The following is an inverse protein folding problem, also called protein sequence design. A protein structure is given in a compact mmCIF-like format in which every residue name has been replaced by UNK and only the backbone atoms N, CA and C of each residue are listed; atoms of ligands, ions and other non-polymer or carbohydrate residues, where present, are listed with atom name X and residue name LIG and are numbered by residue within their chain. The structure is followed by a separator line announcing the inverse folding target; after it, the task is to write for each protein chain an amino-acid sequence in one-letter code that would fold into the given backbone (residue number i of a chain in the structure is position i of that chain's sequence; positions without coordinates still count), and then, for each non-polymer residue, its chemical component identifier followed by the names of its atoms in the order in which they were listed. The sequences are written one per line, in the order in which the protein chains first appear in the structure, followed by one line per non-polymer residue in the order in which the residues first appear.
data_IF_599367686170
#
_entry.id   IF_599367686170
#
_cell.length_a   1.000
_cell.length_b   1.000
_cell.length_c   1.000
_cell.angle_alpha   90.00
_cell.angle_beta   90.00
_cell.angle_gamma   90.00
#
_symmetry.space_group_name_H-M   'P 1'
#
loop_
_entity.id
_entity.type
_entity.pdbx_description
1 polymer ?
#
# COMPACT_ATOMS: atom_id res chain seq x y z
N UNK A 1 19.79 -5.88 5.82
CA UNK A 1 20.98 -6.64 6.26
C UNK A 1 20.07 -7.89 5.29
N UNK A 2 20.69 -8.73 4.65
CA UNK A 2 20.59 -9.55 3.35
C UNK A 2 20.57 -11.29 4.62
N UNK A 3 19.75 -12.17 4.44
CA UNK A 3 18.63 -12.29 3.48
C UNK A 3 17.47 -11.62 4.14
N UNK A 4 16.53 -10.97 3.09
CA UNK A 4 14.98 -10.54 3.81
C UNK A 4 14.63 -11.85 3.73
N UNK A 5 14.25 -12.92 4.71
CA UNK A 5 13.55 -13.93 5.03
C UNK A 5 12.14 -14.02 4.74
N UNK A 6 11.38 -14.61 4.55
CA UNK A 6 9.83 -14.75 3.95
C UNK A 6 9.13 -14.07 5.00
N UNK A 7 8.15 -13.04 4.52
CA UNK A 7 7.39 -12.62 5.18
C UNK A 7 5.87 -11.49 3.49
N UNK A 8 5.46 -10.56 4.53
CA UNK A 8 4.27 -10.36 3.75
C UNK A 8 3.62 -9.53 4.55
N UNK A 9 3.00 -8.63 3.89
CA UNK A 9 2.55 -7.22 4.43
C UNK A 9 1.06 -6.87 3.86
N UNK A 10 0.19 -5.86 3.89
CA UNK A 10 -1.12 -5.31 3.83
C UNK A 10 -0.56 -3.97 2.96
N UNK A 11 0.19 -3.55 2.35
CA UNK A 11 0.96 -2.73 1.62
C UNK A 11 1.37 -3.07 0.25
N UNK A 12 1.49 -2.28 -1.09
CA UNK A 12 2.17 -2.56 -2.21
C UNK A 12 3.89 -2.23 -1.94
N UNK A 13 4.38 -3.20 -2.36
CA UNK A 13 5.83 -3.01 -2.62
C UNK A 13 6.26 -3.16 -3.52
N UNK A 14 7.27 -2.18 -4.16
CA UNK A 14 7.96 -2.03 -5.43
C UNK A 14 9.32 -2.18 -5.23
N UNK A 15 10.09 -3.18 -5.73
CA UNK A 15 11.05 -3.26 -5.35
C UNK A 15 12.13 -2.49 -7.23
N UNK A 16 13.05 -2.19 -7.27
CA UNK A 16 13.97 -1.77 -8.43
C UNK A 16 15.23 -1.63 -8.20
N UNK A 17 15.77 -2.64 -8.98
CA UNK A 17 17.01 -3.41 -8.75
C UNK A 17 17.97 -2.23 -9.46
N UNK A 18 19.14 -1.61 -8.87
CA UNK A 18 19.94 -0.60 -9.29
C UNK A 18 21.14 -1.04 -9.46
N UNK A 19 21.85 -2.11 -8.63
CA UNK A 19 23.22 -2.61 -9.07
C UNK A 19 23.08 -4.39 -8.39
N UNK A 20 24.06 -4.60 -9.02
CA UNK A 20 23.98 -6.53 -8.66
C UNK A 20 22.64 -7.41 -8.71
N UNK A 21 22.70 -8.28 -8.67
CA UNK A 21 21.40 -9.55 -8.59
C UNK A 21 20.47 -10.20 -7.32
N UNK A 22 19.72 -10.36 -7.68
CA UNK A 22 18.72 -10.42 -6.71
C UNK A 22 18.22 -11.87 -6.85
N UNK A 23 17.59 -12.84 -6.37
CA UNK A 23 17.23 -13.78 -6.14
C UNK A 23 15.91 -13.37 -5.40
N UNK A 24 14.62 -13.54 -5.92
CA UNK A 24 13.44 -13.28 -5.53
C UNK A 24 12.23 -14.22 -5.87
N UNK A 25 11.52 -14.23 -4.58
CA UNK A 25 10.60 -15.52 -4.00
C UNK A 25 9.46 -14.72 -3.94
N UNK A 26 8.34 -14.75 -4.48
CA UNK A 26 7.50 -14.17 -4.69
C UNK A 26 6.31 -15.38 -5.20
N UNK A 27 5.63 -15.23 -4.37
CA UNK A 27 4.31 -16.08 -4.12
C UNK A 27 4.87 -17.45 -4.51
N UNK A 28 4.15 -18.23 -5.47
CA UNK A 28 4.80 -19.50 -5.96
C UNK A 28 5.77 -19.13 -7.12
N UNK A 29 6.14 -18.27 -7.46
CA UNK A 29 7.16 -17.98 -8.42
C UNK A 29 8.75 -17.42 -8.02
N UNK A 30 9.71 -17.77 -8.61
CA UNK A 30 11.01 -17.18 -9.01
C UNK A 30 11.52 -16.18 -9.94
N UNK A 31 12.32 -15.41 -9.04
CA UNK A 31 12.50 -14.54 -10.50
C UNK A 31 14.44 -13.84 -9.59
N UNK A 32 14.89 -13.58 -10.78
CA UNK A 32 16.27 -13.19 -10.88
C UNK A 32 15.90 -11.70 -11.48
N UNK A 33 16.27 -10.74 -10.66
CA UNK A 33 16.30 -9.37 -10.68
C UNK A 33 17.57 -8.99 -11.04
N UNK A 34 17.92 -8.46 -12.27
CA UNK A 34 18.64 -7.38 -12.95
C UNK A 34 18.76 -6.13 -12.59
N UNK A 35 19.81 -5.21 -12.55
CA UNK A 35 19.80 -3.59 -12.93
C UNK A 35 18.58 -3.19 -13.86
N UNK A 36 17.69 -2.67 -13.35
CA UNK A 36 16.62 -2.04 -14.24
C UNK A 36 15.42 -2.81 -14.26
N UNK A 37 15.61 -4.09 -13.30
CA UNK A 37 14.12 -4.54 -13.37
C UNK A 37 13.39 -4.29 -11.93
N UNK A 38 12.02 -4.18 -12.44
CA UNK A 38 11.48 -4.16 -10.71
C UNK A 38 10.59 -5.44 -10.74
N UNK A 39 10.10 -5.54 -9.88
CA UNK A 39 8.77 -6.45 -9.01
C UNK A 39 7.71 -5.51 -7.91
N UNK A 40 6.67 -6.14 -7.94
CA UNK A 40 5.76 -5.67 -7.31
C UNK A 40 5.40 -6.85 -6.54
N UNK A 41 5.05 -6.11 -5.29
CA UNK A 41 4.53 -7.14 -4.06
C UNK A 41 3.40 -6.98 -3.52
N UNK A 42 2.50 -7.51 -4.39
CA UNK A 42 0.66 -7.22 -3.85
C UNK A 42 0.38 -7.25 -1.85
N UNK A 43 -0.65 -6.88 -1.71
CA UNK A 43 -1.26 -6.89 -0.08
C UNK A 43 -1.04 -8.68 -0.10
N UNK A 44 -0.72 -9.07 0.83
CA UNK A 44 -0.48 -10.71 1.59
C UNK A 44 0.48 -11.53 0.57
N UNK A 45 1.10 -10.69 -0.19
CA UNK A 45 1.65 -11.64 -0.82
C UNK A 45 2.90 -12.14 -0.56
N UNK A 46 3.33 -13.48 0.02
CA UNK A 46 4.66 -13.76 0.92
C UNK A 46 5.74 -13.83 -0.07
N UNK A 47 7.12 -12.88 0.24
CA UNK A 47 7.79 -12.91 -0.81
C UNK A 47 9.47 -12.78 0.38
N UNK A 48 10.27 -13.43 -0.70
CA UNK A 48 11.56 -13.42 0.10
C UNK A 48 12.63 -12.76 -0.65
N UNK A 49 13.75 -11.87 -0.56
CA UNK A 49 14.80 -11.54 -1.21
C UNK A 49 16.34 -12.19 -1.10
N UNK A 50 16.83 -12.76 -1.66
CA UNK A 50 18.27 -13.46 -1.47
C UNK A 50 19.45 -13.10 -2.79
N UNK A 51 20.84 -12.26 -2.01
CA UNK A 51 21.79 -11.93 -2.94
C UNK A 51 21.98 -13.18 -4.21
N UNK A 52 22.06 -12.93 -5.33
CA UNK A 52 22.33 -13.74 -6.08
C UNK A 52 23.69 -14.07 -6.93
N UNK A 53 24.52 -12.94 -5.99
CA UNK A 53 26.03 -13.35 -6.41
C UNK A 53 26.82 -13.03 -5.39
N UNK A 54 28.08 -12.45 -5.76
CA UNK A 54 29.24 -12.47 -4.62
C UNK A 54 29.43 -10.77 -4.74
N UNK A 55 28.67 -10.36 -5.39
CA UNK A 55 28.58 -8.72 -5.72
C UNK A 55 28.05 -7.86 -4.79
N UNK A 56 27.80 -6.79 -4.22
CA UNK A 56 26.90 -6.04 -3.75
C UNK A 56 25.64 -5.93 -4.15
N UNK A 57 24.42 -5.90 -3.28
CA UNK A 57 22.91 -5.05 -4.22
C UNK A 57 22.58 -4.17 -3.52
N UNK A 58 22.12 -3.10 -4.16
CA UNK A 58 21.50 -2.31 -4.10
C UNK A 58 20.24 -2.09 -4.73
N UNK A 59 19.14 -1.46 -4.15
CA UNK A 59 18.06 -1.17 -4.68
C UNK A 59 17.08 -0.71 -4.21
N UNK A 60 16.19 0.10 -4.53
CA UNK A 60 15.42 1.39 -3.90
C UNK A 60 13.84 0.05 -3.64
N UNK A 61 13.52 0.21 -2.23
CA UNK A 61 11.87 -0.42 -2.23
C UNK A 61 10.90 1.37 -1.99
N UNK A 62 9.60 1.14 -2.20
CA UNK A 62 8.83 2.24 -2.24
C UNK A 62 7.47 1.22 -1.93
N UNK A 63 6.74 2.07 -0.29
CA UNK A 63 6.33 1.21 0.29
C UNK A 63 4.80 2.14 -0.07
N UNK A 64 3.44 1.69 -0.42
CA UNK A 64 2.25 2.40 -0.41
C UNK A 64 1.42 1.61 -0.14
N UNK A 65 0.06 2.05 0.70
CA UNK A 65 -0.98 1.55 0.46
C UNK A 65 -1.68 1.72 -0.37
N UNK A 66 -2.55 0.42 -1.21
CA UNK A 66 -3.04 1.34 -2.63
C UNK A 66 -4.54 1.37 -2.63
N UNK A 67 -5.03 1.75 -1.34
CA UNK A 67 -6.47 2.25 -1.12
C UNK A 67 -6.42 3.86 -0.74
N UNK A 68 -4.92 4.08 -0.65
CA UNK A 68 -4.97 5.32 -0.88
C UNK A 68 -4.89 6.17 -2.65
N UNK A 69 -4.35 5.53 -3.17
CA UNK A 69 -4.17 6.10 -4.54
C UNK A 69 -5.29 6.00 -5.36
N UNK A 70 -6.83 5.36 -4.71
CA UNK A 70 -7.83 6.12 -5.70
C UNK A 70 -8.10 7.40 -5.77
N UNK A 71 -8.20 7.70 -7.38
CA UNK A 71 -8.60 8.98 -7.92
C UNK A 71 -9.71 8.86 -7.87
N UNK A 72 -10.33 10.26 -7.25
CA UNK A 72 -11.36 10.62 -7.67
C UNK A 72 -11.82 11.35 -8.52
N UNK A 73 -13.48 10.53 -9.65
CA UNK A 73 -14.09 10.58 -10.92
C UNK A 73 -13.08 10.01 -11.78
N UNK A 74 -12.27 9.13 -11.58
CA UNK A 74 -11.77 8.15 -12.51
C UNK A 74 -12.74 7.62 -12.55
N UNK A 75 -12.57 6.83 -14.24
CA UNK A 75 -13.56 5.46 -14.67
C UNK A 75 -12.77 4.37 -14.72
N UNK A 76 -11.92 3.80 -13.92
CA UNK A 76 -11.54 2.97 -13.87
C UNK A 76 -11.26 2.70 -12.33
N UNK A 77 -11.49 0.95 -11.44
CA UNK A 77 -11.83 0.66 -10.88
C UNK A 77 -10.39 1.05 -9.91
N UNK A 78 -10.77 1.34 -8.33
CA UNK A 78 -9.59 1.77 -7.15
C UNK A 78 -8.39 0.75 -7.54
N UNK A 79 -7.42 1.38 -7.27
CA UNK A 79 -5.75 0.63 -7.93
C UNK A 79 -5.71 -0.76 -7.29
N UNK A 80 -5.97 -1.14 -5.83
CA UNK A 80 -6.44 -2.16 -5.17
C UNK A 80 -6.87 -3.17 -5.66
N UNK A 81 -7.93 -2.94 -6.31
CA UNK A 81 -8.85 -3.65 -7.77
C UNK A 81 -8.14 -4.08 -8.61
N UNK A 82 -7.36 -2.88 -9.26
CA UNK A 82 -6.86 -3.45 -10.62
C UNK A 82 -5.58 -4.48 -10.59
N UNK A 83 -5.02 -4.04 -8.93
CA UNK A 83 -3.69 -4.93 -8.44
C UNK A 83 -4.71 -6.80 -8.79
N UNK A 84 -5.05 -6.65 -7.60
CA UNK A 84 -6.12 -7.71 -7.51
C UNK A 84 -6.41 -8.86 -8.62
N UNK A 85 -7.08 -7.84 -9.81
CA UNK A 85 -7.72 -8.59 -11.25
C UNK A 85 -6.14 -8.82 -11.64
N UNK A 86 -5.14 -8.23 -12.24
CA UNK A 86 -4.35 -8.39 -12.85
C UNK A 86 -3.87 -9.61 -12.19
N UNK A 87 -2.78 -9.69 -11.03
CA UNK A 87 -1.84 -10.02 -10.25
C UNK A 87 -2.57 -11.71 -9.89
N UNK A 88 -3.78 -11.65 -9.21
CA UNK A 88 -4.63 -13.05 -8.44
C UNK A 88 -5.28 -13.31 -9.32
N UNK A 89 -6.48 -12.63 -10.04
CA UNK A 89 -7.50 -13.48 -10.61
C UNK A 89 -6.67 -14.14 -12.29
N UNK A 90 -6.11 -12.97 -12.82
CA UNK A 90 -5.78 -12.84 -14.24
C UNK A 90 -4.29 -13.47 -14.09
N UNK A 91 -3.46 -13.69 -13.04
CA UNK A 91 -2.20 -14.29 -12.86
C UNK A 91 -1.31 -13.39 -14.27
N UNK A 92 -1.49 -12.10 -14.51
CA UNK A 92 -0.47 -11.72 -14.90
C UNK A 92 1.36 -11.33 -14.28
N UNK A 93 2.34 -11.26 -14.76
CA UNK A 93 3.70 -11.56 -13.82
C UNK A 93 3.56 -10.24 -13.34
N UNK A 94 3.99 -10.20 -11.89
CA UNK A 94 4.57 -9.26 -11.16
C UNK A 94 5.79 -8.67 -11.58
N UNK A 95 6.62 -9.74 -12.35
CA UNK A 95 8.20 -9.07 -12.21
C UNK A 95 8.12 -8.34 -14.04
N UNK A 96 8.73 -7.42 -13.67
CA UNK A 96 8.87 -6.89 -15.32
C UNK A 96 10.58 -6.72 -15.11
N UNK A 97 10.87 -7.14 -16.72
CA UNK A 97 12.32 -6.85 -17.07
C UNK A 97 12.77 -5.18 -17.28
N UNK A 98 13.29 -4.59 -17.30
CA UNK A 98 13.86 -3.19 -17.58
C UNK A 98 13.51 -3.10 -18.92
N UNK A 99 13.58 -4.02 -19.86
CA UNK A 99 13.00 -3.97 -21.34
C UNK A 99 11.23 -3.29 -21.44
N UNK A 100 10.39 -3.47 -20.50
CA UNK A 100 9.17 -3.43 -20.42
C UNK A 100 8.82 -1.80 -20.11
N UNK A 101 10.18 -1.28 -19.75
CA UNK A 101 9.48 0.24 -19.73
C UNK A 101 10.99 1.32 -20.47
N UNK A 102 10.04 2.38 -20.42
CA UNK A 102 10.97 3.74 -19.99
C UNK A 102 12.44 3.96 -18.90
N UNK A 103 13.17 3.52 -19.31
CA UNK A 103 14.33 3.32 -18.43
C UNK A 103 14.55 4.89 -17.64
N UNK A 104 14.64 5.23 -18.24
CA UNK A 104 15.19 6.65 -17.95
C UNK A 104 13.89 7.51 -17.34
N UNK A 105 12.52 7.48 -17.43
CA UNK A 105 11.51 8.03 -16.92
C UNK A 105 11.11 7.05 -15.36
N UNK A 106 11.38 5.67 -15.56
CA UNK A 106 11.43 4.91 -14.38
C UNK A 106 12.83 5.38 -13.39
N UNK A 107 14.20 5.61 -13.66
CA UNK A 107 14.94 5.87 -12.63
C UNK A 107 14.34 7.53 -12.24
N UNK A 108 14.00 8.14 -13.50
CA UNK A 108 13.30 9.59 -12.63
C UNK A 108 12.55 9.36 -11.06
N UNK A 109 11.29 8.71 -11.88
CA UNK A 109 10.42 8.43 -11.08
C UNK A 109 10.72 7.99 -9.59
N UNK A 110 11.53 6.77 -9.36
CA UNK A 110 12.12 5.82 -8.46
C UNK A 110 13.44 7.08 -7.51
N UNK A 111 14.25 7.28 -8.67
CA UNK A 111 15.00 8.33 -7.64
C UNK A 111 14.38 9.61 -6.79
N UNK A 112 13.60 10.43 -8.12
CA UNK A 112 13.08 11.54 -7.54
C UNK A 112 12.05 10.71 -6.47
N UNK A 113 11.30 10.05 -6.33
CA UNK A 113 10.51 9.47 -4.86
C UNK A 113 11.04 9.69 -4.08
N UNK A 114 12.77 8.46 -4.07
CA UNK A 114 13.89 8.36 -3.19
C UNK A 114 14.43 10.03 -2.59
N UNK A 115 14.43 10.66 -3.27
CA UNK A 115 14.64 12.37 -3.56
C UNK A 115 13.90 12.67 -2.43
N UNK A 116 12.70 12.76 -2.93
CA UNK A 116 11.42 13.72 -2.03
C UNK A 116 11.36 13.28 -0.17
N UNK A 117 11.27 11.54 -0.78
CA UNK A 117 10.84 11.08 1.20
C UNK A 117 12.34 11.54 1.78
N UNK A 118 13.71 11.37 1.32
CA UNK A 118 14.71 12.52 1.99
C UNK A 118 14.55 13.50 2.37
N UNK A 119 14.24 14.48 1.42
CA UNK A 119 14.38 15.70 1.42
C UNK A 119 12.94 16.64 2.58
N UNK A 120 12.10 15.76 2.64
CA UNK A 120 10.85 15.95 3.28
C UNK A 120 10.37 17.59 3.47
N UNK A 121 10.79 18.01 2.48
CA UNK A 121 10.02 19.39 1.76
C UNK A 121 8.32 19.71 2.13
N UNK A 122 8.08 20.99 2.15
CA UNK A 122 6.59 21.02 2.42
C UNK A 122 5.96 20.38 1.22
N UNK A 123 4.59 19.69 0.85
CA UNK A 123 4.19 18.83 0.03
C UNK A 123 4.77 17.91 -0.80
N UNK A 124 5.73 17.34 -0.07
CA UNK A 124 6.03 15.76 -0.23
C UNK A 124 5.57 14.61 -0.15
N UNK A 125 4.86 14.39 0.48
CA UNK A 125 3.19 13.84 0.65
C UNK A 125 2.25 13.28 -0.48
N UNK A 126 2.22 15.13 -1.32
CA UNK A 126 1.36 15.25 -2.32
C UNK A 126 2.29 14.84 -3.90
N UNK A 127 3.57 15.29 -3.61
CA UNK A 127 4.84 14.72 -4.61
C UNK A 127 4.77 13.07 -4.63
N UNK A 128 4.49 12.57 -3.71
CA UNK A 128 4.92 11.16 -3.34
C UNK A 128 3.73 10.23 -4.16
N UNK A 129 2.29 10.47 -3.31
CA UNK A 129 0.92 10.51 -3.95
C UNK A 129 1.18 10.26 -5.32
N UNK A 130 1.31 11.49 -6.41
CA UNK A 130 1.54 11.61 -7.79
C UNK A 130 2.50 10.40 -8.31
N UNK A 131 3.70 10.82 -7.28
CA UNK A 131 5.02 9.27 -8.16
C UNK A 131 4.51 8.33 -8.09
N UNK A 132 3.68 7.49 -6.86
CA UNK A 132 2.98 6.08 -6.58
C UNK A 132 1.99 5.87 -7.82
N UNK A 133 1.18 7.20 -8.50
CA UNK A 133 0.14 7.51 -9.20
C UNK A 133 0.78 6.50 -10.52
N UNK A 134 1.89 7.52 -10.72
CA UNK A 134 2.62 7.48 -12.56
C UNK A 134 3.32 6.12 -12.69
N UNK A 135 3.77 6.00 -11.28
CA UNK A 135 4.56 4.61 -11.48
C UNK A 135 3.66 3.08 -11.73
N UNK A 136 2.25 3.28 -11.06
CA UNK A 136 1.00 2.57 -11.10
C UNK A 136 0.65 2.74 -12.37
N UNK A 137 0.61 3.63 -12.72
CA UNK A 137 0.10 3.48 -14.37
C UNK A 137 0.85 3.09 -15.45
N UNK A 138 2.74 3.64 -15.08
CA UNK A 138 3.20 2.44 -15.96
C UNK A 138 3.19 1.21 -15.80
N UNK A 139 3.03 0.31 -14.87
CA UNK A 139 2.81 -0.81 -14.40
C UNK A 139 1.25 -0.97 -15.10
N UNK A 140 0.32 -0.79 -14.96
CA UNK A 140 -0.78 -1.16 -15.68
C UNK A 140 -0.83 -1.04 -16.90
N UNK A 141 -0.11 -0.31 -17.48
CA UNK A 141 0.42 -0.57 -19.17
C UNK A 141 1.13 -1.51 -19.32
N UNK A 142 2.21 -1.72 -18.95
CA UNK A 142 2.71 -2.73 -18.75
C UNK A 142 1.44 -3.97 -19.03
N UNK A 143 0.86 -4.08 -17.83
CA UNK A 143 -0.32 -5.30 -17.95
C UNK A 143 -0.87 -5.51 -19.32
N UNK A 144 -1.46 -3.82 -19.65
CA UNK A 144 -2.74 -3.78 -20.52
C UNK A 144 -1.84 -4.69 -21.75
N UNK A 145 -0.68 -4.41 -22.14
CA UNK A 145 -0.13 -4.86 -23.65
C UNK A 145 0.24 -6.32 -23.16
N UNK A 146 0.12 -6.57 -21.79
CA UNK A 146 -0.08 -8.71 -21.94
C UNK A 146 -1.71 -9.09 -21.58
N UNK A 147 -2.10 -8.18 -22.01
CA UNK A 147 -3.59 -9.03 -21.96
C UNK A 147 -4.38 -8.67 -20.94
N UNK A 148 -4.13 -7.54 -19.84
CA UNK A 148 -5.22 -7.45 -18.98
C UNK A 148 -6.06 -6.87 -19.49
N UNK A 149 -7.41 -7.35 -19.17
CA UNK A 149 -8.67 -6.89 -19.15
C UNK A 149 -9.70 -6.47 -18.20
N UNK A 150 -10.18 -5.45 -17.73
CA UNK A 150 -10.99 -4.63 -17.23
C UNK A 150 -12.44 -5.54 -17.16
N UNK A 151 -12.89 -6.36 -16.20
CA UNK A 151 -13.86 -7.02 -16.79
C UNK A 151 -15.51 -6.16 -16.27
N UNK A 152 -15.83 -5.76 -17.16
CA UNK A 152 -16.92 -4.63 -17.22
C UNK A 152 -18.05 -5.47 -16.30
N UNK A 153 -18.06 -5.59 -15.08
CA UNK A 153 -19.42 -6.13 -14.58
C UNK A 153 -20.05 -4.97 -15.32
N UNK A 154 -21.65 -5.26 -15.47
CA UNK A 154 -22.63 -4.63 -16.08
C UNK A 154 -23.37 -3.76 -14.97
N UNK A 155 -23.11 -3.71 -14.12
CA UNK A 155 -23.69 -3.24 -12.47
C UNK A 155 -22.84 -2.73 -11.48
N UNK A 156 -21.18 -2.38 -12.27
CA UNK A 156 -20.28 -1.57 -11.29
C UNK A 156 -20.09 -0.10 -11.61
N UNK A 157 -21.16 0.81 -12.43
CA UNK A 157 -21.26 2.09 -12.09
C UNK A 157 -21.57 2.94 -10.69
N UNK A 158 -23.37 2.31 -10.47
CA UNK A 158 -23.44 2.88 -9.09
C UNK A 158 -23.07 2.07 -8.42
N UNK A 159 -22.60 0.77 -8.04
CA UNK A 159 -21.83 0.18 -6.85
C UNK A 159 -20.27 0.53 -6.77
N UNK A 160 -20.03 1.11 -8.48
CA UNK A 160 -18.24 1.66 -7.91
C UNK A 160 -18.48 3.04 -7.18
N UNK A 161 -19.85 4.05 -7.07
CA UNK A 161 -19.87 5.11 -6.75
C UNK A 161 -20.14 5.11 -5.51
N UNK A 162 -21.21 4.25 -4.84
CA UNK A 162 -21.78 3.77 -3.56
C UNK A 162 -20.74 3.75 -3.09
N UNK A 163 -19.50 2.52 -3.20
CA UNK A 163 -18.45 2.18 -2.39
C UNK A 163 -17.03 3.42 -2.13
N UNK A 164 -16.88 4.39 -3.47
CA UNK A 164 -16.21 5.42 -3.20
C UNK A 164 -17.09 5.76 -1.93
N UNK A 165 -18.34 6.35 -2.03
CA UNK A 165 -19.02 6.87 -1.31
C UNK A 165 -18.57 6.40 0.21
N UNK A 166 -18.78 5.37 0.82
CA UNK A 166 -18.54 4.58 1.67
C UNK A 166 -17.35 4.36 2.14
N UNK A 167 -16.09 4.32 1.25
CA UNK A 167 -14.72 4.82 1.72
C UNK A 167 -13.79 6.09 1.88
N UNK A 168 -14.73 7.52 1.77
CA UNK A 168 -14.85 8.47 1.92
C UNK A 168 -15.44 9.03 3.27
N UNK A 169 -16.60 7.82 3.59
CA UNK A 169 -17.36 7.79 4.50
C UNK A 169 -16.48 7.41 5.93
N UNK A 170 -16.11 6.38 5.49
CA UNK A 170 -15.19 5.69 6.52
C UNK A 170 -13.96 6.50 7.18
N UNK A 171 -13.29 7.25 6.22
CA UNK A 171 -12.25 8.34 6.22
C UNK A 171 -12.61 9.48 6.74
N UNK A 172 -13.90 10.03 6.83
CA UNK A 172 -14.34 11.06 7.56
C UNK A 172 -14.68 10.82 9.16
N UNK A 173 -15.23 9.40 8.88
CA UNK A 173 -15.60 9.14 10.62
C UNK A 173 -15.36 7.93 11.13
N UNK A 174 -13.84 7.73 10.78
CA UNK A 174 -12.96 6.65 11.41
C UNK A 174 -12.89 6.71 12.88
N UNK A 175 -13.05 8.26 13.59
CA UNK A 175 -13.13 8.24 15.14
C UNK A 175 -14.36 7.57 15.90
N UNK A 176 -15.53 7.60 15.08
CA UNK A 176 -16.49 6.76 15.58
C UNK A 176 -16.87 5.90 16.00
N UNK A 177 -18.25 4.89 16.44
CA UNK A 177 -18.04 3.64 16.53
C UNK A 177 -18.77 3.55 15.39
N UNK A 178 -18.07 2.92 14.00
CA UNK A 178 -18.33 2.61 13.13
C UNK A 178 -18.67 1.02 13.46
N UNK A 179 -20.12 0.89 12.92
CA UNK A 179 -20.37 -1.02 13.03
C UNK A 179 -20.63 -1.18 11.22
N UNK A 180 -20.24 -2.05 10.91
CA UNK A 180 -20.48 -2.80 9.48
C UNK A 180 -22.22 -2.65 8.98
N UNK A 181 -22.92 -3.36 9.76
CA UNK A 181 -24.39 -3.35 10.38
C UNK A 181 -24.63 -2.07 10.22
N UNK A 182 -24.65 -0.99 10.32
CA UNK A 182 -24.64 0.74 10.13
C UNK A 182 -24.40 0.91 9.03
N UNK A 183 -22.77 0.91 8.61
CA UNK A 183 -22.93 1.24 7.37
C UNK A 183 -23.57 0.65 6.06
N UNK A 184 -24.31 -0.42 6.14
CA UNK A 184 -24.94 -1.38 4.94
C UNK A 184 -25.93 -0.76 5.26
N UNK A 185 -27.07 -0.51 6.77
CA UNK A 185 -27.87 0.13 6.75
C UNK A 185 -27.70 1.47 6.11
N UNK A 186 -26.98 2.13 6.13
CA UNK A 186 -26.77 3.92 5.53
C UNK A 186 -26.93 3.98 4.24
N UNK A 187 -26.09 2.74 3.44
CA UNK A 187 -26.00 2.82 2.09
C UNK A 187 -27.20 1.53 1.45
N UNK A 188 -28.22 1.89 2.27
CA UNK A 188 -29.35 0.95 1.73
C UNK A 188 -29.04 -0.95 1.19
N UNK A 189 -27.82 -1.41 1.69
CA UNK A 189 -27.72 -2.80 1.67
C UNK A 189 -27.67 -3.36 3.20
N UNK A 190 -28.06 -4.73 2.63
CA UNK A 190 -28.23 -5.73 3.65
C UNK A 190 -26.76 -6.22 3.99
N UNK A 191 -26.74 -6.17 5.16
CA UNK A 191 -24.94 -6.83 6.22
C UNK A 191 -24.59 -7.27 4.91
N UNK A 192 -24.97 -9.20 4.62
CA UNK A 192 -24.41 -9.91 4.13
C UNK A 192 -23.85 -9.50 2.72
N UNK A 193 -24.99 -8.82 2.09
CA UNK A 193 -24.84 -8.31 0.74
C UNK A 193 -22.97 -7.11 0.72
N UNK A 194 -23.07 -6.25 1.60
CA UNK A 194 -23.01 -5.45 1.77
C UNK A 194 -21.08 -5.85 2.06
N UNK A 195 -21.19 -6.72 3.23
CA UNK A 195 -19.64 -7.45 3.36
C UNK A 195 -19.16 -8.04 2.38
N UNK A 196 -19.98 -8.86 1.75
CA UNK A 196 -19.53 -9.77 0.71
C UNK A 196 -18.79 -8.70 -0.83
N UNK A 197 -20.33 -7.67 -1.26
CA UNK A 197 -18.96 -6.83 -2.02
C UNK A 197 -17.87 -5.88 -1.39
N UNK A 198 -18.28 -5.77 -0.67
CA UNK A 198 -17.22 -5.05 0.03
C UNK A 198 -15.86 -5.80 -0.35
N UNK A 199 -15.67 -7.09 0.60
CA UNK A 199 -14.80 -7.51 0.09
C UNK A 199 -14.25 -7.55 -1.11
N UNK A 200 -15.33 -8.07 -2.31
CA UNK A 200 -15.04 -8.66 -3.39
C UNK A 200 -14.35 -7.21 -3.89
N UNK A 201 -14.71 -5.81 -3.76
CA UNK A 201 -14.39 -4.11 -4.40
C UNK A 201 -13.55 -3.85 -3.42
N UNK A 202 -12.72 -4.60 -2.27
CA UNK A 202 -11.44 -3.50 -1.66
C UNK A 202 -10.48 -4.38 -1.65
N UNK A 203 -10.97 -5.89 -1.91
CA UNK A 203 -9.81 -7.23 -1.62
C UNK A 203 -9.56 -7.11 0.10
N UNK A 204 -10.24 -6.64 1.23
CA UNK A 204 -10.53 -6.67 2.06
C UNK A 204 -11.83 -6.43 2.95
N UNK A 205 -11.73 -6.75 4.17
CA UNK A 205 -13.07 -7.09 5.15
C UNK A 205 -13.37 -5.06 5.24
N UNK A 206 -14.67 -4.55 5.58
CA UNK A 206 -15.22 -3.43 5.82
C UNK A 206 -14.29 -2.58 7.21
N UNK A 207 -14.61 -4.22 8.50
CA UNK A 207 -13.76 -3.77 9.66
C UNK A 207 -12.10 -3.63 9.55
N UNK A 208 -11.15 -4.10 8.34
CA UNK A 208 -9.94 -4.35 8.14
C UNK A 208 -9.71 -2.99 7.51
N UNK A 209 -10.55 -2.28 6.61
CA UNK A 209 -10.55 -0.86 6.22
C UNK A 209 -10.58 0.46 7.32
N UNK A 210 -11.87 -0.40 8.01
CA UNK A 210 -11.92 0.70 9.12
C UNK A 210 -10.57 0.75 10.16
N UNK A 211 -9.78 -0.33 10.48
CA UNK A 211 -9.02 -0.50 11.43
C UNK A 211 -7.61 -0.11 10.85
N UNK A 212 -7.02 -0.49 9.38
CA UNK A 212 -5.99 0.54 8.52
C UNK A 212 -6.27 2.03 8.60
N UNK A 213 -7.29 2.62 8.17
CA UNK A 213 -7.55 3.84 8.17
C UNK A 213 -6.96 4.50 9.74
N UNK A 214 -7.31 4.17 10.84
CA UNK A 214 -7.80 4.22 12.58
C UNK A 214 -5.75 4.18 12.99
N UNK A 215 -5.24 3.35 12.18
CA UNK A 215 -3.75 2.70 12.61
C UNK A 215 -2.93 3.77 11.82
N UNK A 216 -3.24 4.37 10.12
CA UNK A 216 -2.62 5.13 9.72
C UNK A 216 -2.46 6.51 10.70
N UNK A 217 -3.63 7.28 10.71
CA UNK A 217 -3.55 8.64 11.12
C UNK A 217 -3.41 8.44 12.82
N UNK A 218 -3.20 6.96 13.39
CA UNK A 218 -2.09 7.32 14.64
C UNK A 218 -0.73 7.22 14.29
N UNK A 219 -0.37 6.64 13.15
CA UNK A 219 1.32 6.89 12.63
C UNK A 219 1.19 8.39 12.29
N UNK A 220 0.52 9.22 11.68
CA UNK A 220 0.65 10.05 11.44
C UNK A 220 1.04 11.53 12.94
N UNK A 221 -0.11 11.10 13.64
CA UNK A 221 0.14 11.27 15.01
C UNK A 221 1.26 10.72 15.71
N UNK A 222 1.80 10.09 15.77
CA UNK A 222 3.18 9.19 16.41
C UNK A 222 4.67 9.97 15.66
N UNK A 223 4.29 10.25 14.74
CA UNK A 223 5.29 10.98 13.31
C UNK A 223 5.29 12.31 13.43
N UNK A 224 4.03 13.26 13.61
CA UNK A 224 4.42 14.70 13.37
C UNK A 224 3.69 15.13 15.06
N UNK A 225 3.55 14.71 15.95
CA UNK A 225 3.11 14.91 17.53
C UNK A 225 3.98 14.50 18.94
N UNK A 226 3.60 14.93 19.74
CA UNK A 226 4.38 14.61 21.07
C UNK A 226 3.13 14.01 21.91
N UNK A 227 1.85 14.20 21.45
CA UNK A 227 1.16 13.12 22.23
C UNK A 227 1.02 11.91 22.66
N UNK A 228 0.43 11.87 23.98
CA UNK A 228 0.88 10.44 24.19
C UNK A 228 -0.19 9.59 23.88
N UNK A 229 0.17 8.04 24.10
CA UNK A 229 -0.43 6.65 23.60
C UNK A 229 -1.91 6.88 23.53
N UNK A 230 -2.19 7.28 24.98
CA UNK A 230 -4.02 7.54 25.16
C UNK A 230 -4.52 8.25 25.09
N UNK A 231 -4.11 9.53 24.21
CA UNK A 231 -5.14 10.50 23.53
C UNK A 231 -5.02 9.93 21.93
N UNK A 232 -3.52 9.31 21.76
CA UNK A 232 -3.95 9.11 19.95
C UNK A 232 -4.87 8.28 20.07
N UNK A 233 -4.64 6.60 20.63
CA UNK A 233 -5.87 6.19 21.10
C UNK A 233 -7.12 6.60 20.77
N UNK A 234 -7.67 7.31 21.14
CA UNK A 234 -8.92 8.27 21.75
C UNK A 234 -9.35 9.05 20.62
N UNK A 235 -8.20 9.62 19.99
CA UNK A 235 -8.46 10.31 18.53
C UNK A 235 -8.48 9.23 17.27
N UNK A 236 -7.90 8.56 17.75
CA UNK A 236 -8.12 7.44 16.49
C UNK A 236 -8.95 6.09 15.95
N UNK A 237 -10.08 6.69 17.18
CA UNK A 237 -11.29 5.80 17.32
C UNK A 237 -11.46 4.66 18.05
N UNK A 238 -10.00 4.05 18.53
CA UNK A 238 -9.93 2.92 19.29
C UNK A 238 -10.55 2.99 21.19
N UNK A 239 -11.67 1.79 21.19
CA UNK A 239 -11.49 1.69 22.30
C UNK A 239 -11.20 1.46 23.78
N UNK A 240 -9.96 1.18 23.15
CA UNK A 240 -8.58 1.49 24.39
C UNK A 240 -7.16 1.75 23.91
N UNK A 241 -6.15 2.00 24.64
CA UNK A 241 -4.95 1.79 24.81
C UNK A 241 -4.45 0.79 24.06
N UNK A 242 -4.82 -0.11 24.69
CA UNK A 242 -4.09 -1.65 24.55
C UNK A 242 -4.46 -2.31 23.63
N UNK A 243 -5.62 -2.53 23.17
CA UNK A 243 -5.98 -2.85 22.00
C UNK A 243 -5.53 -1.78 20.73
N UNK A 244 -5.41 -0.77 20.76
CA UNK A 244 -4.29 0.00 20.01
C UNK A 244 -2.99 -0.18 19.79
N UNK A 245 -2.24 -0.32 20.73
CA UNK A 245 -1.01 -0.63 20.83
C UNK A 245 -1.03 -2.23 20.27
N UNK A 246 -1.94 -2.99 20.55
CA UNK A 246 -1.72 -4.63 20.09
C UNK A 246 -2.02 -4.56 18.60
N UNK A 247 -2.90 -3.79 17.97
CA UNK A 247 -3.56 -3.71 16.19
C UNK A 247 -2.34 -3.22 16.24
N UNK A 248 -1.73 -2.20 16.39
CA UNK A 248 -0.16 -1.57 15.83
C UNK A 248 1.19 -2.27 15.38
N UNK A 249 0.81 -2.91 17.10
CA UNK A 249 2.58 -4.31 16.88
C UNK A 249 1.97 -4.87 15.46
N UNK A 250 0.48 -5.12 15.84
CA UNK A 250 0.43 -6.36 14.80
C UNK A 250 0.86 -5.91 13.16
N UNK A 251 0.43 -4.77 13.02
CA UNK A 251 0.38 -3.68 11.54
C UNK A 251 1.88 -3.35 11.30
N UNK A 252 2.54 -2.86 12.22
CA UNK A 252 4.10 -1.92 11.55
C UNK A 252 4.95 -3.13 12.30
N UNK A 253 4.96 -4.09 12.96
CA UNK A 253 5.51 -5.40 13.59
C UNK A 253 6.93 -4.52 15.30
N UNK A 254 6.28 -3.17 15.27
CA UNK A 254 6.84 -2.85 16.41
C UNK A 254 6.05 -2.29 17.07
N UNK A 255 6.35 -1.55 18.50
CA UNK A 255 4.97 -0.72 19.37
C UNK A 255 5.04 0.53 19.16
N UNK A 256 3.72 1.26 19.01
CA UNK A 256 3.65 2.31 18.81
C UNK A 256 4.97 3.33 19.41
N UNK A 257 5.26 3.15 20.97
CA UNK A 257 6.09 3.84 21.56
C UNK A 257 7.89 3.37 20.70
N UNK A 258 8.09 2.27 20.04
CA UNK A 258 9.40 2.16 19.52
C UNK A 258 9.40 2.68 18.34
N UNK A 259 7.91 2.73 17.68
CA UNK A 259 7.83 3.24 16.34
C UNK A 259 8.45 4.69 16.19
N UNK A 260 8.19 6.03 17.25
CA UNK A 260 7.75 7.06 17.80
C UNK A 260 9.44 7.22 17.66
N UNK A 261 10.16 6.48 19.12
CA UNK A 261 11.49 6.88 19.16
C UNK A 261 12.56 6.37 17.89
N UNK A 262 11.97 5.20 17.09
CA UNK A 262 12.79 4.79 15.75
C UNK A 262 12.75 6.09 14.77
N UNK A 263 11.47 6.93 14.33
CA UNK A 263 11.43 7.92 13.62
C UNK A 263 11.98 9.14 14.11
N UNK A 264 12.41 9.58 15.64
CA UNK A 264 13.12 10.93 16.08
C UNK A 264 14.52 10.37 16.07
N UNK A 265 15.55 9.21 16.21
CA UNK A 265 16.10 8.77 15.92
C UNK A 265 16.50 8.97 14.40
N UNK A 266 15.86 9.13 13.44
CA UNK A 266 16.36 9.11 11.95
C UNK A 266 16.32 10.35 11.60
N UNK A 267 15.64 11.79 12.75
CA UNK A 267 15.97 13.17 12.46
C UNK A 267 17.42 13.64 12.27
N UNK A 268 17.73 12.95 13.67
CA UNK A 268 19.06 13.23 14.51
C UNK A 268 19.97 12.35 13.75
N UNK A 269 20.42 11.77 12.60
CA UNK A 269 20.92 11.27 12.32
C UNK A 269 21.32 12.33 10.83
N UNK A 270 20.48 12.65 10.18
CA UNK A 270 20.05 13.58 8.91
C UNK A 270 20.53 14.78 9.35
N UNK A 271 21.01 15.37 10.34
CA UNK A 271 21.02 16.85 10.45
C UNK A 271 22.72 17.03 11.07
N UNK A 272 23.66 16.17 10.61
CA UNK A 272 24.88 16.10 10.56
C UNK A 272 25.62 15.59 10.11
#
# INVERSE_FOLDING_TARGET
MFPILPHWHYFVEILYMVEGKAYVEAGEENYVLEPGDLIVFYPQMAHAIYSAGQLPIRYYVLKFDPVHLNISGSALPPISSLIAMAAVEQKLSVYFSKEKFNQEKMKQLIQGSVKTLEEKQFGYDIIMHSNYCLLMAEILRVWKQEGFQIKKRKKETVLSEKFTEVSEYISQHYQEDLSVAELAEKFHMSYSYFAAIFKEYYGQTCKEMILTVRLQKAEDLLQFTDFDLTYISQETGFCDCSHFIKAFKQKYGVTPRKYRMKEKSFDFVSRK
#
